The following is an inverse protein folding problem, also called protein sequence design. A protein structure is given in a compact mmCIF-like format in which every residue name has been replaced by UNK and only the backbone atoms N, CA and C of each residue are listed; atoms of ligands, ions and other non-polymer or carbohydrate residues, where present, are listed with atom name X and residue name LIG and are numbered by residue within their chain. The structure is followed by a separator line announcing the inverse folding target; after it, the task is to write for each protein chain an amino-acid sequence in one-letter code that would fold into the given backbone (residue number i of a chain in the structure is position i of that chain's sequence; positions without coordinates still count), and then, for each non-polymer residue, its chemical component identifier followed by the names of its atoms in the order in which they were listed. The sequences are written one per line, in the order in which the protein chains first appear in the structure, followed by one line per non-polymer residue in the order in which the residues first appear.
data_IF_185983018172
#
_entry.id   IF_185983018172
#
_cell.length_a   1.000
_cell.length_b   1.000
_cell.length_c   1.000
_cell.angle_alpha   90.00
_cell.angle_beta   90.00
_cell.angle_gamma   90.00
#
_symmetry.space_group_name_H-M   'P 1'
#
loop_
_entity.id
_entity.type
_entity.pdbx_description
1 polymer ?
#
# COMPACT_ATOMS: atom_id res chain seq x y z
N UNK A 1 6.44 -15.23 -10.92
CA UNK A 1 7.75 -16.25 -10.53
C UNK A 1 7.20 -16.75 -8.99
N UNK A 2 6.92 -18.18 -9.37
CA UNK A 2 6.85 -19.37 -8.15
C UNK A 2 8.03 -19.38 -7.48
N UNK A 3 8.02 -19.48 -6.51
CA UNK A 3 9.17 -19.82 -5.20
C UNK A 3 9.03 -21.36 -5.15
N UNK A 4 10.62 -22.11 -5.15
CA UNK A 4 10.70 -23.03 -4.76
C UNK A 4 9.77 -23.36 -2.91
N UNK A 5 9.31 -25.27 -3.33
CA UNK A 5 8.46 -25.41 -1.60
C UNK A 5 9.76 -25.69 -1.03
N UNK A 6 11.11 -25.44 -1.03
CA UNK A 6 12.13 -24.94 0.21
C UNK A 6 11.87 -23.65 0.55
N UNK A 7 12.12 -22.91 -0.30
CA UNK A 7 11.88 -21.16 0.07
C UNK A 7 10.69 -21.24 0.78
N UNK A 8 9.60 -21.35 0.31
CA UNK A 8 8.23 -21.58 0.86
C UNK A 8 8.32 -21.73 2.35
N UNK A 9 8.60 -23.17 2.96
CA UNK A 9 9.13 -23.87 4.14
C UNK A 9 9.62 -23.11 4.86
N UNK A 10 11.07 -22.26 3.87
CA UNK A 10 11.57 -21.54 5.31
C UNK A 10 11.36 -20.34 5.26
N UNK A 11 9.90 -19.55 4.88
CA UNK A 11 9.62 -18.48 5.55
C UNK A 11 7.93 -18.73 6.59
N UNK A 12 7.76 -20.51 6.45
CA UNK A 12 6.92 -20.46 6.93
C UNK A 12 7.07 -20.85 8.42
N UNK A 13 8.46 -21.71 8.38
CA UNK A 13 9.75 -21.81 9.63
C UNK A 13 9.53 -20.63 10.57
N UNK A 14 10.18 -19.37 9.59
CA UNK A 14 10.20 -18.16 10.56
C UNK A 14 9.03 -17.51 11.01
N UNK A 15 8.04 -17.64 10.37
CA UNK A 15 6.56 -18.13 11.12
C UNK A 15 6.00 -17.86 11.86
N UNK A 16 6.98 -19.32 12.37
CA UNK A 16 6.51 -20.48 13.63
C UNK A 16 5.63 -21.30 13.04
N UNK A 17 5.32 -22.36 11.65
CA UNK A 17 4.23 -22.82 11.12
C UNK A 17 3.10 -22.43 11.32
N UNK A 18 2.69 -21.10 10.92
CA UNK A 18 1.40 -21.03 11.28
C UNK A 18 -0.07 -22.26 10.60
N UNK A 19 -0.98 -22.37 10.85
CA UNK A 19 -2.26 -22.79 10.16
C UNK A 19 -2.23 -22.23 9.21
N UNK A 20 -3.11 -22.60 8.07
CA UNK A 20 -3.65 -22.20 7.20
C UNK A 20 -4.78 -20.93 7.19
N UNK A 21 -5.06 -21.46 8.38
CA UNK A 21 -6.40 -19.74 8.73
C UNK A 21 -5.51 -18.46 8.59
N UNK A 22 -5.99 -17.84 8.22
CA UNK A 22 -6.25 -16.23 8.11
C UNK A 22 -5.35 -15.70 9.37
N UNK A 23 -6.39 -16.00 10.52
CA UNK A 23 -6.01 -15.41 11.67
C UNK A 23 -4.82 -15.62 12.44
N UNK A 24 -4.55 -16.83 12.36
CA UNK A 24 -3.19 -17.53 12.58
C UNK A 24 -2.04 -17.39 12.00
N UNK A 25 -1.94 -17.01 10.50
CA UNK A 25 -0.97 -16.17 10.19
C UNK A 25 -1.00 -14.98 10.37
N UNK A 26 -2.12 -13.97 10.37
CA UNK A 26 -1.46 -12.63 10.32
C UNK A 26 -1.10 -12.48 11.75
N UNK A 27 -2.31 -13.28 12.99
CA UNK A 27 -0.59 -13.22 13.96
C UNK A 27 0.23 -13.62 14.49
N UNK A 28 0.70 -14.32 13.04
CA UNK A 28 2.17 -14.98 13.20
C UNK A 28 2.88 -13.93 12.53
N UNK A 29 2.80 -13.03 11.35
CA UNK A 29 3.35 -12.03 11.28
C UNK A 29 3.70 -10.60 12.00
N UNK A 30 2.58 -10.02 12.91
CA UNK A 30 2.35 -9.58 14.10
C UNK A 30 3.51 -9.83 14.96
N UNK A 31 3.80 -10.96 15.09
CA UNK A 31 4.91 -11.15 16.41
C UNK A 31 6.00 -11.50 15.47
N UNK A 32 6.37 -11.47 13.82
CA UNK A 32 7.63 -11.59 13.44
C UNK A 32 8.69 -10.27 14.18
N UNK A 33 9.49 -10.70 14.86
CA UNK A 33 10.53 -9.47 15.27
C UNK A 33 11.55 -9.43 13.22
N UNK A 34 10.88 -8.24 13.35
CA UNK A 34 11.42 -7.46 12.38
C UNK A 34 11.22 -6.09 12.08
N UNK A 35 12.61 -5.73 11.82
CA UNK A 35 13.09 -3.83 12.02
C UNK A 35 12.33 -3.53 10.64
N UNK A 36 11.83 -4.24 9.73
CA UNK A 36 11.31 -4.07 8.24
C UNK A 36 9.84 -3.13 8.57
N UNK A 37 9.19 -3.08 9.97
CA UNK A 37 8.21 -2.80 10.25
C UNK A 37 8.31 -0.86 11.00
N UNK A 38 9.56 -0.99 11.26
CA UNK A 38 10.05 0.21 12.67
C UNK A 38 9.52 1.74 12.29
N UNK A 39 9.90 1.83 10.91
CA UNK A 39 9.47 3.03 10.08
C UNK A 39 8.24 3.46 10.24
N UNK A 40 7.01 2.86 10.45
CA UNK A 40 6.00 3.11 10.41
C UNK A 40 5.34 2.82 12.00
N UNK A 41 6.31 2.95 12.82
CA UNK A 41 5.99 2.96 13.99
C UNK A 41 6.70 4.19 15.07
N UNK A 42 7.82 4.61 14.78
CA UNK A 42 8.44 5.74 14.56
C UNK A 42 7.87 6.91 14.58
N UNK A 43 6.53 7.54 14.36
CA UNK A 43 6.20 8.87 14.43
C UNK A 43 7.33 9.70 15.10
N UNK A 44 7.65 10.46 14.39
CA UNK A 44 8.14 12.04 14.64
C UNK A 44 7.20 12.97 14.68
N UNK A 45 7.08 13.55 15.86
CA UNK A 45 6.27 14.57 15.94
C UNK A 45 6.10 15.59 15.02
N UNK A 46 5.20 15.50 14.17
CA UNK A 46 4.89 16.61 12.67
C UNK A 46 5.20 17.94 13.25
N UNK A 47 5.79 18.66 13.13
CA UNK A 47 5.90 20.14 13.34
C UNK A 47 4.45 20.37 13.11
N UNK A 48 3.88 20.75 14.75
CA UNK A 48 2.79 21.49 14.74
C UNK A 48 2.22 22.20 13.55
N UNK A 49 0.75 21.86 12.51
CA UNK A 49 0.56 22.60 11.71
C UNK A 49 -0.01 23.83 12.41
N UNK A 50 0.08 24.63 12.61
CA UNK A 50 -0.55 25.79 13.15
C UNK A 50 -2.04 25.95 11.72
N UNK A 51 -3.18 25.86 12.45
CA UNK A 51 -4.08 25.60 11.66
C UNK A 51 -4.49 27.34 11.76
N UNK A 52 -5.36 28.22 10.99
CA UNK A 52 -5.90 29.07 10.81
C UNK A 52 -7.21 28.88 11.82
N UNK A 53 -8.21 27.87 11.47
CA UNK A 53 -9.03 28.01 12.44
C UNK A 53 -9.70 26.95 13.36
N UNK A 54 -7.84 26.71 13.81
CA UNK A 54 -8.14 25.89 15.30
C UNK A 54 -7.56 24.80 14.60
N UNK A 55 -7.80 23.39 15.67
CA UNK A 55 -7.44 21.97 15.10
C UNK A 55 -8.65 21.36 14.91
N UNK A 56 -9.00 21.02 13.75
CA UNK A 56 -10.06 19.99 13.18
C UNK A 56 -10.02 18.78 14.60
N UNK A 57 -11.46 18.19 13.88
CA UNK A 57 -11.77 17.22 15.46
C UNK A 57 -10.75 15.80 15.02
N UNK A 58 -10.83 14.79 15.54
CA UNK A 58 -10.39 13.66 15.64
C UNK A 58 -10.85 12.89 14.43
N UNK A 59 -10.15 11.80 13.57
CA UNK A 59 -10.70 11.66 12.49
C UNK A 59 -11.54 10.56 13.13
N UNK A 60 -12.70 10.56 12.73
CA UNK A 60 -13.30 9.18 13.12
C UNK A 60 -14.76 9.37 12.09
N UNK A 61 -15.04 7.94 11.10
CA UNK A 61 -16.01 7.75 10.48
C UNK A 61 -17.20 6.55 11.23
N UNK A 62 -18.36 6.97 11.42
CA UNK A 62 -19.63 6.45 11.60
C UNK A 62 -20.22 5.22 10.87
N UNK A 63 -21.12 4.11 11.28
CA UNK A 63 -21.69 3.11 10.23
C UNK A 63 -22.08 4.07 9.18
N UNK A 64 -23.02 5.04 8.89
CA UNK A 64 -23.77 5.55 8.21
C UNK A 64 -22.67 6.61 7.00
N UNK A 65 -21.13 6.82 7.33
CA UNK A 65 -20.14 7.35 6.74
C UNK A 65 -19.52 6.23 5.28
N UNK A 66 -19.55 4.96 6.50
CA UNK A 66 -19.17 4.20 5.75
C UNK A 66 -20.27 3.03 4.66
N UNK A 67 -21.35 3.51 4.96
CA UNK A 67 -22.66 3.08 3.86
C UNK A 67 -22.26 4.20 2.66
N UNK A 68 -21.97 5.34 2.95
CA UNK A 68 -21.88 6.34 1.71
C UNK A 68 -20.33 6.34 0.57
N UNK A 69 -19.22 5.43 1.73
CA UNK A 69 -18.10 5.22 0.78
C UNK A 69 -18.04 3.94 0.33
N UNK A 70 -18.74 3.06 0.69
CA UNK A 70 -18.97 1.94 0.20
C UNK A 70 -20.29 1.76 -1.14
N UNK A 71 -20.72 2.85 -1.28
CA UNK A 71 -22.13 2.73 -2.04
C UNK A 71 -21.65 3.53 -3.42
N UNK A 72 -20.57 4.21 -3.37
CA UNK A 72 -19.64 5.25 -3.86
C UNK A 72 -20.21 6.36 -4.36
N UNK A 73 -21.78 6.68 -3.51
CA UNK A 73 -22.08 7.59 -4.28
C UNK A 73 -22.89 8.43 -3.30
N UNK A 74 -22.99 9.70 -3.56
CA UNK A 74 -23.34 11.36 -2.51
C UNK A 74 -24.63 11.21 -2.78
N UNK A 75 -25.25 11.20 -3.77
CA UNK A 75 -26.75 10.97 -4.10
C UNK A 75 -27.55 11.06 -2.98
N UNK A 76 -27.52 10.08 -2.29
CA UNK A 76 -28.17 10.19 -1.08
C UNK A 76 -28.18 10.75 0.14
N UNK A 77 -27.00 11.19 0.33
CA UNK A 77 -25.97 11.33 1.29
C UNK A 77 -26.73 12.96 1.87
N UNK A 78 -27.18 13.10 3.22
CA UNK A 78 -27.14 14.55 3.63
C UNK A 78 -26.21 15.55 3.67
N UNK A 79 -26.50 16.86 3.48
CA UNK A 79 -24.97 17.96 3.61
C UNK A 79 -24.40 18.06 4.35
N UNK A 80 -24.87 17.84 5.70
CA UNK A 80 -24.49 17.82 6.77
C UNK A 80 -23.38 17.08 6.87
N UNK A 81 -23.41 15.45 6.64
CA UNK A 81 -22.78 14.56 6.71
C UNK A 81 -21.61 14.89 5.52
N UNK A 82 -21.56 14.60 4.08
CA UNK A 82 -20.77 15.20 3.45
C UNK A 82 -20.13 16.25 3.72
N UNK A 83 -20.21 17.30 4.20
CA UNK A 83 -19.77 18.68 4.78
C UNK A 83 -18.92 17.88 6.28
N UNK A 84 -19.39 17.24 7.04
CA UNK A 84 -18.38 16.70 7.65
C UNK A 84 -17.30 15.50 7.41
N UNK A 85 -17.64 14.92 6.12
CA UNK A 85 -16.17 13.96 5.87
C UNK A 85 -15.40 14.82 4.67
N UNK A 86 -15.88 15.87 4.32
CA UNK A 86 -15.29 16.89 3.44
C UNK A 86 -14.09 17.22 4.20
N UNK A 87 -14.65 18.34 5.58
CA UNK A 87 -13.86 18.69 6.57
C UNK A 87 -13.01 17.67 7.21
N UNK A 88 -13.10 16.44 6.98
CA UNK A 88 -12.31 15.32 7.61
C UNK A 88 -12.08 15.74 9.16
N UNK A 89 -10.84 14.85 9.43
CA UNK A 89 -10.02 15.24 10.96
C UNK A 89 -8.52 14.95 10.98
N UNK A 90 -8.27 14.83 12.40
CA UNK A 90 -6.93 14.72 12.20
C UNK A 90 -6.63 13.37 12.99
N UNK A 91 -5.49 12.51 11.94
CA UNK A 91 -5.16 11.38 12.72
C UNK A 91 -3.92 11.43 14.27
N UNK A 92 -3.78 10.01 14.65
CA UNK A 92 -2.87 10.19 15.76
C UNK A 92 -1.34 10.88 15.96
N UNK A 93 -0.81 11.12 14.61
CA UNK A 93 0.29 11.82 13.99
C UNK A 93 0.17 13.29 13.94
N UNK A 94 -0.97 13.74 13.88
CA UNK A 94 -1.21 15.30 13.24
C UNK A 94 -1.75 15.31 12.04
N UNK A 95 -1.47 14.51 10.78
CA UNK A 95 -1.76 14.72 9.69
C UNK A 95 -3.50 14.32 9.65
N UNK A 96 -3.31 14.84 8.62
CA UNK A 96 -5.21 15.46 8.29
C UNK A 96 -5.48 14.25 6.95
N UNK A 97 -6.96 13.87 7.83
CA UNK A 97 -7.32 13.13 6.63
C UNK A 97 -8.80 13.40 5.88
N UNK A 98 -8.80 13.61 4.66
CA UNK A 98 -10.54 13.65 4.57
C UNK A 98 -11.07 13.39 3.20
N UNK A 99 -12.17 13.32 2.94
CA UNK A 99 -12.81 12.48 2.09
C UNK A 99 -13.85 13.34 1.33
N UNK A 100 -13.64 13.65 -0.45
CA UNK A 100 -14.15 14.75 -1.08
C UNK A 100 -14.51 13.73 -1.97
N UNK A 101 -15.75 13.88 -2.45
CA UNK A 101 -16.81 13.04 -3.82
C UNK A 101 -15.64 11.96 -4.10
N UNK A 102 -16.00 10.69 -3.29
CA UNK A 102 -15.20 9.43 -3.64
C UNK A 102 -13.97 9.24 -3.42
N UNK A 103 -13.61 9.94 -3.02
CA UNK A 103 -11.79 10.25 -2.84
C UNK A 103 -11.36 10.42 -1.53
N UNK A 104 -10.20 10.19 -1.20
CA UNK A 104 -9.10 10.57 -0.11
C UNK A 104 -8.56 11.32 -0.17
N UNK A 105 -8.23 12.06 1.09
CA UNK A 105 -6.65 13.63 0.85
C UNK A 105 -6.25 13.03 2.24
N UNK A 106 -5.11 12.98 1.85
CA UNK A 106 -4.40 13.31 3.10
C UNK A 106 -3.24 14.29 3.18
N UNK A 107 -3.32 15.41 3.84
CA UNK A 107 -2.67 16.51 4.23
C UNK A 107 -2.56 17.66 2.38
N UNK A 108 -4.36 17.31 1.73
CA UNK A 108 -4.08 17.52 0.13
C UNK A 108 -3.52 16.27 -0.59
N UNK A 109 -3.02 15.24 -0.17
CA UNK A 109 -2.51 14.49 -1.37
C UNK A 109 -3.54 13.64 -1.38
N UNK A 110 -3.87 13.53 -2.83
CA UNK A 110 -4.98 11.75 -3.26
C UNK A 110 -4.57 10.53 -3.06
N UNK A 111 -4.84 10.06 -1.92
CA UNK A 111 -4.53 8.57 -2.18
C UNK A 111 -5.53 7.26 -1.59
N UNK A 112 -5.73 6.51 -1.70
CA UNK A 112 -6.59 5.21 -1.49
C UNK A 112 -6.49 4.48 -0.20
N UNK A 113 -7.44 4.68 0.88
CA UNK A 113 -7.53 4.42 1.80
C UNK A 113 -8.48 3.00 2.59
N UNK A 114 -7.41 2.11 2.96
CA UNK A 114 -8.95 0.69 3.53
C UNK A 114 -9.74 1.25 4.66
N UNK A 115 -10.35 1.96 4.57
CA UNK A 115 -10.74 2.98 5.74
C UNK A 115 -11.64 1.70 6.62
N UNK A 116 -12.28 0.95 6.37
CA UNK A 116 -13.07 -0.08 7.42
C UNK A 116 -11.95 -0.58 8.20
N UNK A 117 -10.68 -0.81 8.08
CA UNK A 117 -9.45 -1.53 8.49
C UNK A 117 -9.04 -0.33 9.30
N UNK A 118 -8.85 1.16 9.00
CA UNK A 118 -8.37 2.59 9.53
C UNK A 118 -9.58 2.54 10.64
N UNK A 119 -10.37 2.85 9.99
CA UNK A 119 -11.44 2.83 11.29
C UNK A 119 -11.58 1.65 12.46
N UNK A 120 -11.55 0.41 12.23
CA UNK A 120 -11.05 -0.42 13.48
C UNK A 120 -10.08 -0.52 14.08
N UNK A 121 -8.58 0.17 13.33
CA UNK A 121 -7.41 0.53 14.16
C UNK A 121 -8.01 1.86 14.72
N UNK A 122 -8.24 3.24 14.74
CA UNK A 122 -8.67 4.29 15.15
C UNK A 122 -9.33 3.76 16.52
N UNK A 123 -10.18 2.83 16.60
CA UNK A 123 -11.01 2.74 17.69
C UNK A 123 -10.17 1.84 18.30
N UNK A 124 -8.95 1.71 18.51
CA UNK A 124 -8.07 0.91 19.55
C UNK A 124 -7.43 1.93 20.37
N UNK A 125 -7.44 1.51 21.59
CA UNK A 125 -6.95 2.41 22.86
C UNK A 125 -5.00 2.63 23.10
N UNK A 126 -4.78 1.28 22.07
CA UNK A 126 -3.41 0.96 22.55
C UNK A 126 -2.69 1.12 21.17
N UNK A 127 -1.48 0.73 21.17
CA UNK A 127 -0.72 0.49 19.87
C UNK A 127 -0.81 1.64 18.71
N UNK A 128 -1.70 2.22 18.51
CA UNK A 128 -1.75 3.59 17.49
C UNK A 128 -1.15 4.95 17.28
N UNK A 129 -0.60 5.29 18.87
CA UNK A 129 0.32 6.32 19.03
C UNK A 129 1.24 6.97 18.86
N UNK A 130 2.29 5.79 18.44
CA UNK A 130 3.47 6.23 17.85
C UNK A 130 3.21 6.10 16.37
N UNK A 131 2.31 5.77 15.71
CA UNK A 131 2.33 4.92 14.38
C UNK A 131 2.50 6.50 13.44
N UNK A 132 3.37 6.36 12.66
CA UNK A 132 3.22 7.65 11.29
C UNK A 132 1.98 7.44 10.37
N UNK A 133 1.23 7.62 11.23
CA UNK A 133 0.02 6.99 9.87
C UNK A 133 -0.03 7.95 8.41
N UNK A 134 0.87 8.74 8.09
CA UNK A 134 0.94 9.65 7.24
C UNK A 134 1.72 8.62 5.85
N UNK A 135 3.14 8.42 6.57
CA UNK A 135 3.65 7.71 5.75
C UNK A 135 3.11 6.50 5.26
N UNK A 136 2.77 5.41 6.47
CA UNK A 136 1.53 4.60 6.02
C UNK A 136 0.90 4.24 5.61
N UNK A 137 -0.21 5.24 5.49
CA UNK A 137 -1.45 5.40 4.03
C UNK A 137 -0.67 5.79 3.05
N UNK A 138 0.22 6.76 3.12
CA UNK A 138 0.72 6.62 1.34
C UNK A 138 1.33 5.47 0.80
N UNK A 139 2.64 4.70 1.93
CA UNK A 139 3.14 3.10 1.38
C UNK A 139 1.74 2.51 1.05
N UNK A 140 1.12 2.31 1.60
CA UNK A 140 -0.33 1.66 1.27
C UNK A 140 -0.91 1.37 0.49
N UNK A 141 -1.23 2.83 -0.20
CA UNK A 141 -1.84 3.52 -1.47
C UNK A 141 -1.33 3.01 -2.64
N UNK A 142 0.16 3.58 -2.52
CA UNK A 142 1.57 3.15 -3.36
C UNK A 142 1.65 1.70 -3.63
N UNK A 143 1.58 0.64 -2.64
CA UNK A 143 1.85 -0.50 -2.84
C UNK A 143 0.29 -1.78 -3.67
N UNK A 144 -0.99 -0.59 -3.12
CA UNK A 144 -2.12 -1.02 -4.25
C UNK A 144 -2.03 0.00 -5.54
N UNK A 145 -1.47 0.36 -6.07
CA UNK A 145 -1.51 1.10 -7.12
C UNK A 145 -1.18 0.18 -8.47
N UNK A 146 -2.17 -0.08 -9.67
CA UNK A 146 -2.17 -0.33 -10.55
C UNK A 146 -1.33 0.35 -11.70
N UNK A 147 -0.23 -0.81 -12.20
CA UNK A 147 -0.11 0.25 -13.48
C UNK A 147 -0.14 -0.45 -14.99
N UNK A 148 -1.17 0.09 -15.62
CA UNK A 148 -1.43 -0.60 -16.78
C UNK A 148 -0.73 -0.75 -17.85
N UNK A 149 -0.20 -1.83 -18.52
CA UNK A 149 0.70 -1.75 -19.72
C UNK A 149 -0.17 -2.29 -20.85
N UNK A 150 0.15 -2.02 -21.75
CA UNK A 150 -0.75 -2.87 -23.25
C UNK A 150 -0.28 -3.94 -23.50
N UNK A 151 0.92 -4.07 -23.21
CA UNK A 151 1.50 -5.50 -23.59
C UNK A 151 0.70 -5.96 -22.34
N UNK A 152 -0.34 -6.91 -22.74
CA UNK A 152 -0.58 -7.98 -22.07
C UNK A 152 0.55 -9.31 -21.98
N UNK A 153 1.35 -9.27 -20.90
CA UNK A 153 2.32 -10.40 -21.07
C UNK A 153 1.32 -12.11 -21.39
N UNK A 154 1.79 -12.43 -22.02
CA UNK A 154 1.79 -14.04 -22.14
C UNK A 154 0.91 -14.74 -21.22
N UNK A 155 -0.30 -15.07 -21.17
CA UNK A 155 -0.83 -15.57 -19.68
C UNK A 155 -0.20 -17.05 -19.20
N UNK A 156 1.07 -17.52 -19.33
CA UNK A 156 1.40 -18.50 -18.97
C UNK A 156 2.06 -18.98 -17.90
N UNK A 157 2.67 -18.04 -17.12
CA UNK A 157 2.94 -17.88 -15.14
C UNK A 157 2.49 -17.02 -14.14
N UNK A 158 2.09 -15.97 -14.66
CA UNK A 158 1.42 -14.88 -13.75
C UNK A 158 0.10 -14.70 -13.39
N UNK A 159 -0.77 -15.54 -13.89
CA UNK A 159 -2.00 -14.71 -14.46
C UNK A 159 -2.03 -13.49 -14.52
N UNK A 160 -3.68 -13.16 -14.88
CA UNK A 160 -4.50 -12.11 -15.48
C UNK A 160 -3.75 -11.10 -15.20
N UNK A 161 -3.10 -11.08 -14.12
CA UNK A 161 -3.32 -9.37 -12.87
C UNK A 161 -1.36 -9.05 -12.76
N UNK A 162 -0.75 -9.08 -13.73
CA UNK A 162 0.47 -8.20 -13.27
C UNK A 162 0.63 -6.93 -13.29
N UNK A 163 1.76 -6.38 -13.03
CA UNK A 163 2.06 -4.66 -12.93
C UNK A 163 3.39 -3.98 -12.87
N UNK A 164 3.63 -2.57 -13.25
CA UNK A 164 4.86 -2.59 -13.12
C UNK A 164 5.07 -1.95 -11.50
N UNK A 165 5.96 -2.85 -10.96
CA UNK A 165 6.38 -2.40 -9.52
C UNK A 165 6.64 -0.89 -9.19
N UNK A 166 5.19 -0.39 -8.03
CA UNK A 166 4.59 1.07 -8.36
C UNK A 166 5.98 1.70 -7.18
N UNK A 167 6.99 1.05 -6.60
CA UNK A 167 8.49 1.75 -6.34
C UNK A 167 9.36 2.39 -7.23
N UNK A 168 9.17 0.81 -8.26
CA UNK A 168 10.47 1.38 -9.50
C UNK A 168 9.20 2.27 -10.25
N UNK A 169 8.09 2.10 -10.61
CA UNK A 169 7.57 3.42 -11.28
C UNK A 169 7.68 4.86 -11.01
N UNK A 170 7.56 4.85 -9.45
CA UNK A 170 7.30 6.08 -8.90
C UNK A 170 9.01 6.77 -9.03
N UNK A 171 10.26 5.86 -8.83
CA UNK A 171 11.79 6.88 -9.15
C UNK A 171 12.17 7.00 -10.01
N UNK A 172 11.20 6.15 -11.53
CA UNK A 172 11.45 6.48 -12.79
C UNK A 172 11.09 7.46 -13.09
N UNK A 173 9.83 8.14 -12.67
CA UNK A 173 9.14 9.18 -12.98
C UNK A 173 10.23 10.54 -12.43
N UNK A 174 10.87 9.81 -11.48
CA UNK A 174 11.61 11.41 -11.16
C UNK A 174 13.22 11.72 -12.20
N UNK A 175 13.20 11.00 -12.96
CA UNK A 175 14.38 10.83 -14.03
C UNK A 175 13.75 11.54 -15.20
N UNK A 176 13.39 12.57 -16.00
CA UNK A 176 13.04 12.84 -16.49
C UNK A 176 13.39 12.35 -18.61
N UNK A 177 14.63 12.35 -17.83
CA UNK A 177 15.49 11.61 -19.14
C UNK A 177 15.25 9.77 -19.00
N UNK A 178 15.10 9.47 -18.60
CA UNK A 178 15.22 8.04 -18.89
C UNK A 178 13.56 7.43 -18.99
N UNK A 179 12.66 8.19 -18.50
CA UNK A 179 11.08 8.13 -18.85
C UNK A 179 10.79 8.03 -19.88
N UNK A 180 11.41 8.70 -21.23
CA UNK A 180 10.85 8.83 -22.60
C UNK A 180 11.12 6.94 -23.10
N UNK A 181 12.39 6.93 -22.92
CA UNK A 181 13.41 5.36 -23.25
C UNK A 181 12.55 4.16 -23.05
N UNK A 182 12.13 4.51 -21.21
CA UNK A 182 11.60 3.35 -20.59
C UNK A 182 10.00 3.12 -20.92
N UNK A 183 9.20 4.55 -20.98
CA UNK A 183 7.49 4.21 -21.36
C UNK A 183 7.85 3.45 -23.11
N UNK A 184 8.57 4.63 -24.20
CA UNK A 184 8.43 3.54 -25.17
C UNK A 184 9.03 2.30 -25.22
N UNK A 185 9.69 1.38 -24.59
CA UNK A 185 10.07 0.44 -24.43
C UNK A 185 8.84 -0.73 -24.09
N UNK A 186 8.37 0.16 -22.96
CA UNK A 186 7.16 -0.52 -22.01
C UNK A 186 5.81 -0.74 -23.26
N UNK A 187 5.87 -0.08 -24.65
CA UNK A 187 4.68 0.40 -25.59
C UNK A 187 3.64 1.18 -24.81
N UNK A 188 4.04 2.00 -23.89
CA UNK A 188 2.87 2.87 -22.97
C UNK A 188 3.02 4.74 -24.06
N UNK A 189 2.03 5.20 -23.86
CA UNK A 189 2.21 6.46 -24.52
C UNK A 189 3.58 7.17 -23.95
N UNK A 190 3.94 8.33 -25.19
CA UNK A 190 4.79 9.16 -25.15
C UNK A 190 4.45 10.32 -23.51
N UNK A 191 3.12 10.38 -24.09
CA UNK A 191 2.31 11.14 -23.63
C UNK A 191 1.30 10.38 -23.10
N UNK A 192 1.42 9.49 -21.64
CA UNK A 192 0.29 9.19 -20.88
C UNK A 192 -0.51 9.85 -19.87
N UNK A 193 -2.04 9.43 -19.58
CA UNK A 193 -2.91 10.08 -18.89
C UNK A 193 -2.48 10.62 -17.34
N UNK A 194 -2.30 11.48 -16.74
CA UNK A 194 -2.63 11.68 -15.49
C UNK A 194 -2.52 10.79 -14.48
N UNK A 195 -3.55 9.54 -14.73
CA UNK A 195 -3.28 8.65 -13.99
C UNK A 195 -2.15 7.53 -14.06
N UNK A 196 -1.49 7.62 -15.02
CA UNK A 196 -0.58 6.51 -15.08
C UNK A 196 1.02 7.15 -14.48
N UNK A 197 1.20 8.04 -13.86
CA UNK A 197 2.57 8.52 -13.21
C UNK A 197 2.29 8.49 -12.13
N UNK A 198 3.13 8.26 -10.98
CA UNK A 198 3.22 7.93 -9.83
C UNK A 198 2.87 9.62 -9.26
N UNK A 199 2.01 9.04 -8.36
CA UNK A 199 1.43 10.91 -7.75
C UNK A 199 2.20 11.14 -6.16
N UNK A 200 3.07 10.05 -6.24
CA UNK A 200 3.85 10.27 -4.47
C UNK A 200 5.35 10.96 -5.19
N UNK A 201 5.87 11.43 -4.26
CA UNK A 201 7.25 11.83 -4.58
C UNK A 201 7.90 10.73 -3.39
N UNK A 202 9.42 9.96 -4.14
CA UNK A 202 10.53 9.62 -3.59
C UNK A 202 10.58 10.05 -2.20
N UNK A 203 10.77 11.15 -1.44
CA UNK A 203 10.95 11.94 -0.70
C UNK A 203 10.07 11.78 0.79
N UNK A 204 8.61 11.67 0.54
CA UNK A 204 7.68 11.81 1.68
C UNK A 204 7.62 10.15 2.24
N UNK A 205 9.18 9.53 1.64
CA UNK A 205 8.90 7.51 2.05
C UNK A 205 10.60 7.32 2.29
N UNK A 206 11.44 8.53 2.77
CA UNK A 206 12.93 8.38 2.92
C UNK A 206 12.46 7.98 4.25
N UNK A 207 13.58 7.12 4.99
CA UNK A 207 13.84 6.37 6.15
C UNK A 207 13.10 4.90 6.28
N UNK A 208 11.95 5.15 5.09
CA UNK A 208 11.21 3.36 5.30
C UNK A 208 11.95 2.09 4.56
N UNK A 209 12.40 1.37 5.51
CA UNK A 209 12.98 -0.29 5.20
C UNK A 209 12.53 0.03 3.83
N UNK A 210 11.84 -0.22 2.92
CA UNK A 210 12.05 -0.73 1.33
C UNK A 210 12.59 0.15 0.55
N UNK A 211 12.08 1.65 1.32
CA UNK A 211 12.57 3.04 0.37
C UNK A 211 14.10 2.64 0.48
N UNK A 212 14.87 2.52 1.73
CA UNK A 212 16.18 2.18 1.58
C UNK A 212 16.66 1.37 0.93
N UNK A 213 16.06 0.21 0.94
CA UNK A 213 16.39 -1.20 0.02
C UNK A 213 16.40 -0.34 -1.69
N UNK A 214 15.94 0.60 -2.16
CA UNK A 214 15.86 0.95 -2.94
C UNK A 214 17.10 2.22 -3.56
N UNK A 215 17.52 2.71 -2.61
CA UNK A 215 18.57 3.77 -2.41
C UNK A 215 19.76 2.84 -2.62
N UNK A 216 19.75 2.01 -1.76
CA UNK A 216 20.95 1.30 -2.11
C UNK A 216 21.29 0.38 -3.29
N UNK A 217 20.55 0.50 -4.48
CA UNK A 217 20.44 0.41 -5.49
C UNK A 217 21.01 1.08 -6.50
N UNK A 218 21.75 0.88 -7.73
CA UNK A 218 21.90 1.13 -8.74
C UNK A 218 20.59 2.16 -9.38
N UNK A 219 20.95 3.36 -10.02
CA UNK A 219 19.82 3.58 -10.74
C UNK A 219 19.14 2.76 -11.77
N UNK A 220 17.81 2.32 -11.90
CA UNK A 220 17.03 1.65 -12.57
C UNK A 220 17.11 2.11 -14.24
N UNK A 221 17.40 0.81 -15.00
CA UNK A 221 17.76 1.02 -16.00
C UNK A 221 16.66 0.09 -17.22
N UNK A 222 16.38 0.01 -18.28
CA UNK A 222 15.83 -0.15 -19.34
C UNK A 222 15.98 -1.86 -19.27
N UNK A 223 17.04 -2.39 -19.13
CA UNK A 223 17.40 -3.36 -18.83
C UNK A 223 16.79 -4.23 -17.91
N UNK A 224 16.45 -3.70 -16.55
CA UNK A 224 15.93 -4.10 -15.49
C UNK A 224 14.39 -4.30 -15.64
N UNK A 225 13.68 -4.25 -16.65
CA UNK A 225 12.46 -3.84 -16.93
C UNK A 225 11.89 -5.48 -16.60
N UNK A 226 12.41 -6.41 -16.95
CA UNK A 226 11.56 -7.81 -16.90
C UNK A 226 11.54 -7.98 -15.57
N UNK A 227 12.17 -7.79 -14.58
CA UNK A 227 12.58 -7.43 -13.23
C UNK A 227 11.33 -6.83 -12.49
N UNK A 228 10.76 -5.78 -12.94
CA UNK A 228 9.55 -4.60 -12.59
C UNK A 228 8.38 -5.21 -13.01
N UNK A 229 8.42 -6.52 -13.64
CA UNK A 229 7.46 -6.64 -13.98
C UNK A 229 6.44 -7.96 -12.69
N UNK A 230 5.72 -7.20 -12.12
CA UNK A 230 5.50 -8.09 -10.47
C UNK A 230 3.86 -8.38 -10.65
N UNK A 231 3.53 -9.49 -9.96
CA UNK A 231 2.43 -10.22 -9.62
C UNK A 231 1.92 -8.77 -9.04
N UNK A 232 0.67 -8.75 -8.85
CA UNK A 232 -0.02 -7.63 -7.90
C UNK A 232 -0.55 -8.23 -6.86
N UNK A 233 0.07 -7.80 -5.49
CA UNK A 233 0.02 -8.44 -4.51
C UNK A 233 -1.37 -7.67 -3.12
N UNK A 234 -0.82 -6.58 -3.67
CA UNK A 234 -1.95 -5.97 -2.22
C UNK A 234 -3.29 -5.31 -3.28
N UNK A 235 -4.25 -5.27 -2.54
CA UNK A 235 -5.04 -4.46 -3.11
C UNK A 235 -6.17 -3.78 -2.16
N UNK A 236 -7.14 -2.49 -2.62
CA UNK A 236 -7.73 -1.87 -1.75
C UNK A 236 -9.02 -1.81 -2.75
N UNK A 237 -10.24 -2.88 -1.78
CA UNK A 237 -11.68 -3.57 -2.51
C UNK A 237 -13.06 -2.81 -1.49
N UNK A 238 -13.34 -1.87 -2.00
CA UNK A 238 -14.38 -2.11 -0.90
C UNK A 238 -14.04 -1.46 0.46
N UNK A 239 -13.04 -0.78 0.21
CA UNK A 239 -12.65 0.26 1.77
C UNK A 239 -11.94 -1.25 2.24
N UNK A 240 -11.07 -2.20 1.88
CA UNK A 240 -10.67 -3.40 2.40
C UNK A 240 -9.54 -3.35 2.22
N UNK A 241 -8.16 -3.60 2.95
CA UNK A 241 -6.74 -4.38 2.28
C UNK A 241 -7.02 -5.86 1.87
N UNK A 242 -6.64 -6.49 1.41
CA UNK A 242 -6.42 -7.32 0.58
C UNK A 242 -5.47 -8.14 0.17
N UNK A 243 -4.78 -9.14 0.59
CA UNK A 243 -3.61 -10.13 0.35
C UNK A 243 -4.00 -11.20 -1.04
N UNK A 244 -3.54 -11.26 -2.10
CA UNK A 244 -3.85 -11.64 -3.52
C UNK A 244 -2.84 -13.16 -3.17
N UNK A 245 -3.82 -14.19 -2.83
CA UNK A 245 -2.77 -15.51 -2.49
C UNK A 245 -3.40 -16.36 -3.36
N UNK A 246 -2.93 -17.43 -3.89
CA UNK A 246 -2.93 -18.61 -4.64
C UNK A 246 -2.84 -20.23 -3.44
N UNK A 247 -4.42 -20.78 -4.03
CA UNK A 247 -4.45 -21.89 -3.17
C UNK A 247 -4.43 -23.06 -3.93
N UNK A 248 -5.37 -23.87 -3.34
CA UNK A 248 -5.35 -25.29 -4.11
C UNK A 248 -6.11 -25.26 -5.92
N UNK A 249 -7.41 -24.12 -4.94
CA UNK A 249 -8.61 -23.78 -6.27
C UNK A 249 -8.30 -22.63 -6.73
N UNK A 250 -6.75 -21.99 -6.96
CA UNK A 250 -6.31 -20.78 -7.74
C UNK A 250 -6.34 -19.98 -7.03
N UNK A 251 -6.56 -18.54 -7.35
CA UNK A 251 -6.16 -17.19 -7.22
C UNK A 251 -7.25 -17.09 -5.93
N UNK A 252 -6.91 -16.58 -4.59
CA UNK A 252 -7.96 -16.47 -3.69
C UNK A 252 -7.52 -14.53 -2.96
N UNK A 253 -8.67 -14.06 -2.63
CA UNK A 253 -8.09 -12.41 -1.88
C UNK A 253 -8.80 -12.72 0.05
N UNK A 254 -7.63 -12.15 0.55
CA UNK A 254 -7.54 -12.76 2.04
C UNK A 254 -7.77 -10.94 2.48
N UNK A 255 -8.51 -11.03 3.41
CA UNK A 255 -8.68 -9.66 4.00
C UNK A 255 -7.53 -9.63 4.81
N UNK A 256 -6.46 -8.65 5.11
CA UNK A 256 -5.36 -8.53 6.10
C UNK A 256 -5.98 -7.77 7.27
N UNK A 257 -5.29 -8.19 8.14
CA UNK A 257 -6.17 -7.97 9.95
C UNK A 257 -5.87 -6.63 10.00
N UNK A 258 -6.57 -5.57 10.72
CA UNK A 258 -6.56 -4.54 10.33
C UNK A 258 -5.49 -3.88 11.67
N UNK A 259 -3.79 -4.29 11.72
CA UNK A 259 -3.01 -3.89 12.49
C UNK A 259 -1.63 -3.09 11.82
N UNK A 260 -1.13 -1.71 12.56
CA UNK A 260 -0.07 -1.16 12.05
C UNK A 260 0.96 -2.19 11.10
N UNK A 261 1.07 -3.07 12.63
CA UNK A 261 2.11 -3.57 11.93
C UNK A 261 2.40 -4.86 10.74
N UNK A 262 1.10 -5.13 10.79
CA UNK A 262 0.86 -6.21 9.57
C UNK A 262 0.58 -5.49 8.24
N UNK A 263 0.32 -3.92 7.97
CA UNK A 263 0.35 -3.42 7.06
C UNK A 263 1.67 -2.77 6.68
N UNK A 264 2.41 -2.26 8.16
CA UNK A 264 3.65 -2.26 7.46
C UNK A 264 4.50 -3.32 6.77
N UNK A 265 4.54 -4.22 7.54
CA UNK A 265 5.25 -5.63 7.28
C UNK A 265 4.99 -5.78 5.69
N UNK A 266 3.84 -5.68 5.05
CA UNK A 266 2.98 -6.38 4.19
C UNK A 266 3.50 -5.11 3.22
N UNK A 267 3.48 -4.45 3.04
CA UNK A 267 3.91 -2.88 2.14
C UNK A 267 5.28 -3.05 2.96
N UNK A 268 5.97 -2.85 3.23
CA UNK A 268 7.53 -3.40 3.14
C UNK A 268 7.88 -4.32 2.40
N UNK A 269 7.45 -5.20 2.16
CA UNK A 269 7.62 -6.61 1.28
C UNK A 269 7.12 -6.30 0.38
N UNK A 270 6.05 -6.11 0.18
CA UNK A 270 5.53 -5.49 -1.32
C UNK A 270 6.21 -4.29 -2.39
N UNK A 271 7.02 -3.18 -1.52
CA UNK A 271 7.59 -2.46 -1.89
C UNK A 271 9.26 -2.71 -1.78
N UNK A 272 9.53 -3.61 -1.60
CA UNK A 272 11.13 -3.46 -1.77
C UNK A 272 11.69 -4.20 -2.91
N UNK A 273 12.60 -3.97 -3.92
CA UNK A 273 13.24 -4.49 -4.52
C UNK A 273 12.55 -5.60 -4.85
N UNK A 274 12.09 -6.19 -6.33
CA UNK A 274 11.80 -7.73 -6.66
C UNK A 274 12.86 -8.58 -6.13
N UNK A 275 13.93 -8.44 -6.06
CA UNK A 275 14.60 -9.63 -5.85
C UNK A 275 15.98 -9.32 -4.62
N UNK A 276 14.51 -8.99 -3.40
CA UNK A 276 15.27 -8.96 -1.98
C UNK A 276 14.88 -10.06 -1.36
N UNK A 277 15.18 -10.73 -0.41
CA UNK A 277 14.69 -11.47 0.69
C UNK A 277 13.04 -10.71 1.17
N UNK A 278 13.13 -9.90 1.72
CA UNK A 278 11.74 -8.97 1.57
C UNK A 278 10.62 -9.29 0.46
N UNK A 279 11.25 -9.36 -0.74
CA UNK A 279 10.00 -9.16 -2.18
C UNK A 279 9.87 -10.95 -1.74
N UNK A 280 10.52 -11.95 -1.70
CA UNK A 280 10.60 -13.26 -1.65
C UNK A 280 9.71 -13.81 -0.83
N UNK A 281 10.02 -13.51 0.56
CA UNK A 281 9.17 -13.47 2.05
C UNK A 281 7.50 -13.21 1.34
N UNK A 282 7.34 -12.30 0.65
CA UNK A 282 6.06 -12.10 0.16
C UNK A 282 5.24 -12.86 -0.69
N UNK A 283 6.28 -13.07 -1.66
CA UNK A 283 5.85 -14.30 -2.90
C UNK A 283 5.69 -15.54 -2.28
N UNK A 284 6.51 -16.23 -1.45
CA UNK A 284 6.14 -17.41 -0.24
C UNK A 284 4.90 -17.40 0.76
N UNK A 285 4.99 -16.26 0.99
CA UNK A 285 3.39 -15.88 1.77
C UNK A 285 1.86 -16.21 0.98
N UNK A 286 2.13 -15.68 -0.12
CA UNK A 286 1.27 -15.33 -1.45
C UNK A 286 1.26 -16.95 -1.91
N UNK A 287 2.26 -18.06 -1.72
CA UNK A 287 1.71 -19.81 -1.89
C UNK A 287 1.39 -20.29 -1.16
N UNK A 288 1.79 -20.10 0.36
CA UNK A 288 1.88 -20.76 1.76
C UNK A 288 0.18 -20.80 1.98
#
# INVERSE_FOLDING_TARGET
MIEGPEAVEAVRHELGHPDTRPNRIWSAIRRLDSSEAEWAMSAQPNNSITRIGGDPPEWEIDDGDQEIMDSGSIRHASTARRRRLQRGGILPDGSHLSWTDGRFYLDGIPLDVPYHGLRKMMRRTRGIQNVDWKKLLLSVSLACTKHQTRREPRAGQHGLQTTIHPAAMMRLDGDPRRVPHFMRAMGLPRWGLPTERSRYRPDWFRGASWMDAWDSLRPLDVHDMDDMMIPMALYIKNGRLQLRVRRNRGWKRLEVESHPVVWSLLVSWSLAPPRSDSHQRLRCLQQS
#
